data_IF_925124327086
#
_entry.id   IF_925124327086
#
_cell.length_a   1.000
_cell.length_b   1.000
_cell.length_c   1.000
_cell.angle_alpha   90.00
_cell.angle_beta   90.00
_cell.angle_gamma   90.00
#
_symmetry.space_group_name_H-M   'P 1'
#
loop_
_entity.id
_entity.type
_entity.pdbx_description
1 polymer ?
#
# COMPACT_ATOMS: atom_id res chain seq x y z
N UNK A 1 -12.13 16.64 -17.35
CA UNK A 1 -12.16 15.14 -16.78
C UNK A 1 -10.85 15.36 -15.67
N UNK A 2 -10.41 15.18 -14.78
CA UNK A 2 -9.24 15.38 -14.23
C UNK A 2 -8.35 14.45 -14.32
N UNK A 3 -6.95 14.64 -14.59
CA UNK A 3 -5.94 13.87 -15.15
C UNK A 3 -5.45 12.77 -13.78
N UNK A 4 -4.98 11.63 -14.32
CA UNK A 4 -4.64 10.71 -13.07
C UNK A 4 -3.16 11.29 -12.53
N UNK A 5 -3.31 12.19 -11.64
CA UNK A 5 -1.83 12.14 -10.96
C UNK A 5 -1.24 11.25 -10.09
N UNK A 6 -2.06 10.60 -9.55
CA UNK A 6 -0.81 9.27 -8.92
C UNK A 6 -2.34 7.94 -8.81
N UNK A 7 -1.12 6.72 -8.87
CA UNK A 7 -1.92 5.71 -8.84
C UNK A 7 -1.25 4.86 -7.47
N UNK A 8 -1.72 4.32 -6.83
CA UNK A 8 -1.40 3.79 -5.87
C UNK A 8 -2.07 2.13 -5.54
N UNK A 9 -1.04 0.88 -5.55
CA UNK A 9 -1.36 -0.12 -6.16
C UNK A 9 -0.50 -1.38 -4.85
N UNK A 10 -1.08 -2.23 -3.91
CA UNK A 10 -0.60 -3.20 -3.37
C UNK A 10 -0.55 -4.49 -4.63
N UNK A 11 0.57 -5.09 -4.44
CA UNK A 11 1.34 -5.87 -4.86
C UNK A 11 1.76 -6.48 -3.93
N UNK A 12 1.34 -8.22 -4.02
CA UNK A 12 1.84 -9.51 -3.36
C UNK A 12 2.90 -10.29 -4.23
N UNK A 13 3.61 -10.33 -3.35
CA UNK A 13 4.72 -11.55 -3.34
C UNK A 13 5.19 -11.81 -2.42
N UNK A 14 5.52 -13.62 -2.92
CA UNK A 14 5.99 -14.52 -1.56
C UNK A 14 5.47 -14.48 -0.29
N UNK A 15 4.17 -14.13 -0.10
CA UNK A 15 2.97 -13.90 0.39
C UNK A 15 3.52 -12.66 1.50
N UNK A 16 4.57 -11.92 1.06
CA UNK A 16 4.57 -10.38 1.57
C UNK A 16 3.98 -9.20 0.67
N UNK A 17 3.25 -8.40 1.59
CA UNK A 17 3.34 -7.29 0.18
C UNK A 17 3.94 -5.71 0.20
N UNK A 18 3.73 -5.64 -0.93
CA UNK A 18 4.58 -4.15 -1.19
C UNK A 18 3.54 -2.95 -1.56
N UNK A 19 3.84 -1.98 -1.43
CA UNK A 19 3.09 -0.71 -2.30
C UNK A 19 3.73 0.02 -3.11
N UNK A 20 3.41 0.22 -4.47
CA UNK A 20 3.63 0.73 -5.82
C UNK A 20 3.14 1.99 -5.99
N UNK A 21 3.88 2.95 -6.18
CA UNK A 21 3.08 4.72 -6.38
C UNK A 21 3.64 4.86 -7.53
N UNK A 22 2.59 4.83 -8.48
CA UNK A 22 2.88 5.41 -9.76
C UNK A 22 2.49 6.88 -10.21
N UNK A 23 3.41 7.78 -10.14
CA UNK A 23 3.40 9.18 -10.01
C UNK A 23 3.49 9.54 -11.69
N UNK A 24 2.30 10.07 -12.64
CA UNK A 24 2.10 10.36 -13.46
C UNK A 24 3.01 11.66 -14.24
N UNK A 25 2.91 12.26 -13.14
CA UNK A 25 3.12 13.96 -13.66
C UNK A 25 4.96 13.94 -13.30
N UNK A 26 5.48 13.44 -12.31
CA UNK A 26 6.78 13.10 -12.29
C UNK A 26 7.60 11.83 -13.12
N UNK A 27 6.47 11.16 -13.97
CA UNK A 27 7.35 10.18 -14.66
C UNK A 27 8.08 9.31 -13.56
N UNK A 28 7.33 8.54 -12.55
CA UNK A 28 8.31 8.34 -11.31
C UNK A 28 7.46 7.60 -10.90
N UNK A 29 7.90 5.88 -10.55
CA UNK A 29 7.45 4.80 -9.72
C UNK A 29 7.95 4.79 -8.47
N UNK A 30 7.83 4.75 -7.21
CA UNK A 30 8.14 4.25 -5.94
C UNK A 30 7.33 2.98 -5.42
N UNK A 31 8.51 2.38 -4.85
CA UNK A 31 8.19 0.86 -3.99
C UNK A 31 8.46 1.29 -2.88
N UNK A 32 7.07 0.81 -2.21
CA UNK A 32 7.43 0.78 -0.24
C UNK A 32 7.38 -0.66 0.07
N UNK A 33 8.49 -1.21 0.71
CA UNK A 33 8.53 -2.86 0.52
C UNK A 33 8.78 -2.55 2.29
N UNK A 34 8.74 -3.64 3.05
CA UNK A 34 8.89 -3.77 4.42
C UNK A 34 9.39 -4.93 4.31
N UNK A 35 9.92 -5.85 3.23
CA UNK A 35 10.88 -6.73 3.64
C UNK A 35 12.46 -6.52 3.17
N UNK A 36 13.37 -7.49 4.35
CA UNK A 36 14.82 -7.00 3.93
C UNK A 36 15.38 -6.83 2.45
N UNK A 37 15.90 -6.52 2.14
CA UNK A 37 16.80 -6.21 0.61
C UNK A 37 17.38 -7.53 0.56
N UNK A 38 17.68 -8.35 -0.45
CA UNK A 38 18.11 -9.75 -0.63
C UNK A 38 19.64 -8.98 -1.02
N UNK A 39 20.88 -9.86 -0.60
CA UNK A 39 21.65 -9.48 -0.83
C UNK A 39 22.06 -9.56 -2.64
N UNK A 40 21.56 -10.51 -3.31
CA UNK A 40 21.69 -10.04 -4.76
C UNK A 40 20.77 -8.64 -5.15
N UNK A 41 20.47 -8.46 -4.77
CA UNK A 41 19.57 -7.16 -5.35
C UNK A 41 20.39 -5.90 -4.69
N UNK A 42 21.43 -5.81 -3.72
CA UNK A 42 21.84 -4.55 -3.17
C UNK A 42 22.13 -3.59 -3.63
N UNK A 43 22.63 -3.77 -5.15
CA UNK A 43 23.12 -3.05 -6.09
C UNK A 43 22.00 -2.08 -7.19
N UNK A 44 20.97 -2.76 -6.87
CA UNK A 44 20.02 -2.38 -7.69
C UNK A 44 18.62 -3.28 -7.17
N UNK A 45 18.06 -2.67 -6.19
CA UNK A 45 16.77 -2.95 -5.07
C UNK A 45 15.71 -3.31 -5.89
N UNK A 46 15.11 -2.46 -6.77
CA UNK A 46 13.92 -2.61 -7.37
C UNK A 46 14.27 -3.55 -8.56
N UNK A 47 15.35 -4.61 -8.75
CA UNK A 47 15.11 -6.05 -9.78
C UNK A 47 14.21 -6.93 -9.14
N UNK A 48 14.36 -7.11 -8.07
CA UNK A 48 13.03 -8.09 -7.51
C UNK A 48 11.70 -7.96 -8.32
N UNK A 49 11.29 -6.59 -8.27
CA UNK A 49 10.26 -6.01 -8.54
C UNK A 49 9.88 -6.45 -10.00
N UNK A 50 10.80 -6.85 -11.17
CA UNK A 50 10.94 -6.45 -12.34
C UNK A 50 9.67 -7.10 -12.70
N UNK A 51 9.16 -8.38 -12.28
CA UNK A 51 8.07 -9.06 -13.09
C UNK A 51 6.89 -8.05 -12.85
N UNK A 52 7.02 -7.48 -11.20
CA UNK A 52 5.33 -6.80 -11.06
C UNK A 52 5.50 -5.45 -11.73
N UNK A 53 6.81 -4.76 -12.16
CA UNK A 53 7.08 -3.62 -12.96
C UNK A 53 6.64 -4.09 -14.39
N UNK A 54 6.47 -4.69 -15.10
CA UNK A 54 6.85 -5.49 -16.37
C UNK A 54 4.69 -5.06 -16.73
N UNK A 55 4.55 -6.21 -15.56
CA UNK A 55 2.98 -6.44 -15.83
C UNK A 55 2.18 -5.29 -15.34
N UNK A 56 2.45 -4.65 -14.44
CA UNK A 56 1.77 -3.28 -14.07
C UNK A 56 1.94 -2.45 -15.27
N UNK A 57 3.10 -2.09 -16.22
CA UNK A 57 3.75 -1.69 -17.59
C UNK A 57 2.60 -2.08 -18.28
N UNK A 58 2.36 -3.28 -18.82
CA UNK A 58 0.95 -3.52 -19.62
C UNK A 58 -0.01 -3.46 -19.40
N UNK A 59 -0.29 -3.47 -18.28
CA UNK A 59 -1.92 -3.33 -17.31
C UNK A 59 -2.23 -1.80 -17.48
N UNK A 60 -0.95 -1.30 -17.36
CA UNK A 60 -1.57 0.19 -16.89
C UNK A 60 -1.21 0.75 -18.17
N UNK A 61 -0.82 0.63 -19.47
CA UNK A 61 -0.83 0.69 -20.80
C UNK A 61 -2.45 0.89 -21.50
N UNK A 62 -2.55 -0.44 -21.25
CA UNK A 62 -3.90 -1.25 -21.66
C UNK A 62 -5.23 -0.19 -21.30
N UNK A 63 -4.65 0.23 -19.27
CA UNK A 63 -6.49 0.77 -19.15
C UNK A 63 -6.00 2.50 -19.17
N UNK A 64 -5.00 3.07 -19.38
CA UNK A 64 -4.73 4.50 -19.58
C UNK A 64 -4.77 4.57 -21.15
N UNK A 65 -4.65 3.73 -22.06
CA UNK A 65 -5.19 3.83 -23.60
C UNK A 65 -6.01 4.36 -23.78
N UNK A 66 -6.94 3.78 -23.17
CA UNK A 66 -8.64 3.43 -23.10
C UNK A 66 -9.10 5.29 -22.24
N UNK A 67 -8.42 5.65 -21.58
CA UNK A 67 -8.64 7.19 -21.16
C UNK A 67 -8.29 8.25 -22.06
N UNK A 68 -7.17 8.34 -22.42
CA UNK A 68 -6.19 9.16 -23.36
C UNK A 68 -5.75 8.31 -24.74
N UNK A 69 -6.56 8.23 -25.83
CA UNK A 69 -6.16 8.07 -27.30
C UNK A 69 -5.15 8.28 -27.67
N UNK A 70 -4.23 7.94 -28.09
CA UNK A 70 -2.63 7.89 -28.93
C UNK A 70 -1.53 7.81 -27.80
N UNK A 71 -2.09 7.47 -26.10
CA UNK A 71 -0.95 7.74 -25.21
C UNK A 71 -0.35 5.74 -25.28
N UNK A 72 1.31 6.57 -25.80
CA UNK A 72 2.42 5.36 -26.15
C UNK A 72 3.11 5.41 -25.15
N UNK A 73 3.44 6.30 -23.91
CA UNK A 73 4.17 5.81 -22.80
C UNK A 73 4.35 4.00 -22.51
N UNK A 74 5.78 4.18 -21.80
CA UNK A 74 6.00 2.56 -20.81
C UNK A 74 6.66 3.10 -19.43
N UNK A 75 5.76 2.98 -18.58
CA UNK A 75 6.52 3.25 -16.96
C UNK A 75 7.60 2.37 -16.55
N UNK A 76 7.60 1.59 -17.33
CA UNK A 76 8.61 0.37 -17.05
C UNK A 76 10.25 1.11 -17.57
N UNK A 77 9.93 2.45 -18.12
CA UNK A 77 11.26 3.22 -18.84
C UNK A 77 11.22 4.55 -18.04
N UNK A 78 10.38 4.66 -17.01
CA UNK A 78 10.26 5.81 -16.03
C UNK A 78 11.39 5.23 -15.03
N UNK A 79 11.63 6.77 -13.94
CA UNK A 79 12.56 6.69 -12.87
C UNK A 79 11.94 5.35 -12.03
N UNK A 80 12.70 4.70 -11.24
CA UNK A 80 12.25 3.72 -10.52
C UNK A 80 13.05 3.95 -9.32
N UNK A 81 12.32 4.08 -7.94
CA UNK A 81 13.10 4.37 -6.41
C UNK A 81 12.55 3.38 -5.45
N UNK A 82 13.28 2.68 -4.69
CA UNK A 82 12.82 2.29 -3.37
C UNK A 82 12.61 3.17 -2.02
N UNK A 83 11.76 3.54 -1.49
CA UNK A 83 11.15 3.89 -0.28
C UNK A 83 12.44 3.75 1.01
N UNK A 84 13.23 4.35 1.17
CA UNK A 84 14.47 3.38 2.52
C UNK A 84 13.84 4.48 3.70
N UNK A 85 14.10 3.71 4.65
CA UNK A 85 13.68 4.43 6.06
C UNK A 85 11.98 4.05 6.53
N UNK A 86 11.97 2.40 6.07
CA UNK A 86 10.27 2.34 6.32
C UNK A 86 10.88 1.05 7.08
N UNK A 87 9.95 0.17 7.89
CA UNK A 87 9.86 -0.57 8.60
C UNK A 87 10.15 -1.82 7.93
N UNK A 88 11.04 -2.77 8.10
CA UNK A 88 11.27 -4.26 7.82
C UNK A 88 10.73 -5.38 8.94
N UNK A 89 9.66 -5.72 8.03
CA UNK A 89 9.30 -7.38 8.60
C UNK A 89 10.30 -8.19 7.91
N UNK A 90 11.24 -8.58 9.30
CA UNK A 90 11.76 -9.87 8.88
C UNK A 90 10.86 -11.35 8.88
N UNK A 91 9.86 -11.19 9.39
CA UNK A 91 8.59 -12.65 9.07
C UNK A 91 8.00 -12.53 8.20
N UNK A 92 7.43 -11.27 7.55
CA UNK A 92 6.91 -10.68 6.95
C UNK A 92 5.39 -11.03 7.31
N UNK A 93 4.91 -11.25 8.16
CA UNK A 93 3.44 -11.40 8.46
C UNK A 93 2.69 -9.97 8.88
N UNK A 94 3.06 -9.22 8.50
CA UNK A 94 2.91 -7.50 8.88
C UNK A 94 2.57 -6.59 7.79
N UNK A 95 3.36 -7.12 6.62
CA UNK A 95 3.65 -6.34 5.77
C UNK A 95 2.53 -5.83 4.82
N UNK A 96 1.10 -6.37 4.83
CA UNK A 96 -0.05 -5.97 4.47
C UNK A 96 -0.58 -5.05 4.98
N UNK A 97 -0.61 -4.59 6.87
CA UNK A 97 -0.78 -4.00 7.78
C UNK A 97 -0.40 -2.64 7.20
N UNK A 98 1.28 -2.96 7.17
CA UNK A 98 2.35 -1.69 6.89
C UNK A 98 1.88 -1.17 5.65
N UNK A 99 1.50 -1.76 4.16
CA UNK A 99 0.67 -0.93 3.17
C UNK A 99 0.11 -0.55 2.97
N UNK A 100 -1.38 -0.69 4.14
CA UNK A 100 -2.35 0.09 4.63
C UNK A 100 -2.06 1.12 5.43
N UNK A 101 -0.79 1.40 6.29
CA UNK A 101 -0.86 2.54 6.89
C UNK A 101 0.64 3.32 5.83
N UNK A 102 1.17 2.51 5.14
CA UNK A 102 1.60 3.89 4.05
C UNK A 102 0.23 4.17 3.30
N UNK A 103 -0.86 3.53 2.59
CA UNK A 103 -1.85 4.19 1.51
C UNK A 103 -2.13 5.20 2.53
N UNK A 104 -2.22 4.91 3.88
CA UNK A 104 -3.50 5.86 4.36
C UNK A 104 -2.46 7.54 4.80
N UNK A 105 -1.03 7.25 4.81
CA UNK A 105 -0.39 8.63 4.98
C UNK A 105 0.31 8.72 3.29
N UNK A 106 0.29 8.37 2.50
CA UNK A 106 0.58 8.75 1.21
C UNK A 106 0.09 10.19 1.03
N UNK A 107 0.75 10.85 0.47
CA UNK A 107 -0.05 12.36 0.11
C UNK A 107 -0.13 13.47 1.02
N UNK A 108 -0.09 13.01 1.93
CA UNK A 108 0.56 13.43 3.15
C UNK A 108 1.56 13.98 3.58
N UNK A 109 2.19 15.74 3.18
CA UNK A 109 2.75 15.95 2.97
C UNK A 109 4.46 15.88 4.55
N UNK A 110 4.22 14.78 5.24
CA UNK A 110 4.74 14.14 6.39
C UNK A 110 5.56 13.12 5.96
N UNK A 111 6.77 12.96 6.63
CA UNK A 111 7.67 11.65 6.57
C UNK A 111 6.64 10.25 7.01
N UNK A 112 7.03 9.08 6.70
CA UNK A 112 6.37 8.44 6.78
C UNK A 112 6.47 7.72 8.04
N UNK A 113 5.60 7.79 9.19
CA UNK A 113 5.75 7.39 10.40
C UNK A 113 4.70 6.33 10.89
N UNK A 114 5.40 5.21 10.87
CA UNK A 114 5.18 3.60 11.26
C UNK A 114 4.91 3.62 12.66
N UNK A 115 3.65 3.77 13.04
CA UNK A 115 2.83 2.53 14.55
C UNK A 115 3.00 1.35 14.86
N UNK A 116 3.28 1.11 15.70
CA UNK A 116 2.43 -0.17 16.44
C UNK A 116 3.52 -1.74 16.18
N UNK A 117 4.57 -1.27 15.71
CA UNK A 117 5.58 -2.46 15.46
C UNK A 117 6.01 -3.75 16.05
N UNK A 118 5.44 -3.14 17.31
CA UNK A 118 5.99 -4.00 18.53
C UNK A 118 5.22 -5.58 18.99
N UNK A 119 3.89 -5.05 18.55
CA UNK A 119 2.76 -6.23 18.54
C UNK A 119 1.74 -6.37 17.53
N UNK A 120 2.15 -7.16 16.79
CA UNK A 120 1.44 -7.82 15.57
C UNK A 120 -0.06 -8.34 15.97
N UNK A 121 -0.57 -8.64 17.40
CA UNK A 121 -1.59 -8.99 17.54
C UNK A 121 -2.65 -7.40 17.81
N UNK A 122 -1.80 -6.91 18.61
CA UNK A 122 -2.25 -5.55 19.07
C UNK A 122 -3.16 -4.72 17.57
N UNK A 123 -2.01 -4.53 16.58
CA UNK A 123 -1.99 -4.23 15.22
C UNK A 123 -3.31 -4.72 15.01
N UNK A 124 -3.25 -6.13 14.40
CA UNK A 124 -4.76 -6.11 13.81
C UNK A 124 -5.80 -6.53 14.15
N UNK A 125 -5.97 -6.35 16.03
CA UNK A 125 -6.91 -5.95 16.38
C UNK A 125 -7.28 -4.77 16.32
N UNK A 126 -6.49 -3.86 16.28
CA UNK A 126 -7.13 -2.34 16.35
C UNK A 126 -7.63 -2.12 14.93
N UNK A 127 -6.85 -2.50 13.37
CA UNK A 127 -7.44 -2.84 12.17
C UNK A 127 -8.19 -3.20 12.26
N UNK A 128 -9.35 -3.93 12.68
CA UNK A 128 -10.15 -4.91 12.61
C UNK A 128 -11.58 -3.97 13.14
N UNK A 129 -11.03 -2.97 14.60
CA UNK A 129 -11.64 -2.15 15.06
C UNK A 129 -11.99 -1.37 14.21
N UNK A 130 -11.34 -0.65 13.62
CA UNK A 130 -11.32 0.44 12.83
C UNK A 130 -12.09 0.53 11.71
N UNK A 131 -12.03 -0.70 10.95
CA UNK A 131 -12.13 -0.99 9.87
C UNK A 131 -13.80 -1.32 10.41
N UNK A 132 -14.46 -2.01 11.52
CA UNK A 132 -15.95 -2.45 11.82
C UNK A 132 -16.65 -0.89 12.50
N UNK A 133 -15.38 -0.11 13.33
CA UNK A 133 -16.28 1.23 13.67
C UNK A 133 -16.15 2.70 12.89
N UNK A 134 -15.54 2.17 11.31
CA UNK A 134 -15.02 3.32 10.65
C UNK A 134 -17.00 3.46 9.98
N UNK A 135 -17.42 4.79 9.96
CA UNK A 135 -18.42 5.81 10.16
C UNK A 135 -19.14 5.99 8.85
N UNK A 136 -18.43 5.58 7.53
CA UNK A 136 -19.02 4.92 6.67
C UNK A 136 -18.76 4.09 6.37
N UNK A 137 -18.97 2.97 7.10
CA UNK A 137 -19.10 1.24 6.72
C UNK A 137 -20.41 1.31 6.79
N UNK A 138 -20.40 1.07 5.05
CA UNK A 138 -21.98 0.39 4.39
C UNK A 138 -22.79 -1.00 4.96
N UNK A 139 -22.06 -1.72 5.40
CA UNK A 139 -22.49 -3.34 5.61
C UNK A 139 -22.62 -2.95 7.42
N UNK A 140 -22.59 -1.84 7.70
CA UNK A 140 -22.77 -1.48 9.08
C UNK A 140 -24.08 -2.34 10.40
N UNK A 141 -25.26 -2.70 9.12
CA UNK A 141 -26.54 -2.92 9.42
C UNK A 141 -26.39 -4.66 9.57
N UNK A 142 -25.20 -5.39 9.20
CA UNK A 142 -24.66 -6.88 9.04
C UNK A 142 -23.82 -6.94 10.03
N UNK A 143 -23.44 -6.14 11.07
CA UNK A 143 -22.58 -6.26 12.47
C UNK A 143 -23.95 -6.87 13.33
N UNK A 144 -23.23 -7.95 13.50
CA UNK A 144 -24.06 -8.62 14.85
C UNK A 144 -24.63 -7.51 16.09
N UNK A 145 -25.57 -7.45 16.81
CA UNK A 145 -25.52 -6.70 17.51
C UNK A 145 -24.90 -6.37 19.05
N UNK A 146 -24.48 -7.80 19.73
CA UNK A 146 -23.26 -7.98 20.22
C UNK A 146 -21.88 -7.69 20.40
N UNK A 147 -21.50 -7.63 18.84
CA UNK A 147 -20.48 -6.75 18.24
C UNK A 147 -20.64 -5.20 17.96
N UNK A 148 -21.35 -4.79 17.70
CA UNK A 148 -22.09 -3.31 17.77
C UNK A 148 -21.74 -2.57 19.22
N UNK A 149 -22.07 -3.63 20.24
CA UNK A 149 -21.99 -3.06 21.71
C UNK A 149 -20.77 -3.32 22.07
N UNK A 150 -20.07 -3.99 21.70
CA UNK A 150 -18.84 -3.91 21.70
C UNK A 150 -17.69 -2.93 21.57
N UNK A 151 -17.77 -2.53 20.38
CA UNK A 151 -17.41 -1.67 19.66
C UNK A 151 -17.64 -0.34 20.64
N UNK A 152 -18.91 -0.09 21.05
CA UNK A 152 -19.26 1.47 21.78
C UNK A 152 -18.34 1.14 22.73
N UNK A 153 -18.59 -0.10 23.92
CA UNK A 153 -17.82 0.16 25.14
C UNK A 153 -16.47 0.34 24.78
N UNK A 154 -15.88 -0.49 23.63
CA UNK A 154 -14.26 -0.10 23.29
C UNK A 154 -14.46 1.65 23.17
N UNK A 155 -14.74 2.49 22.44
CA UNK A 155 -15.31 3.62 22.25
C UNK A 155 -14.86 4.78 23.39
N UNK A 156 -15.38 4.16 24.31
CA UNK A 156 -16.11 4.67 25.88
C UNK A 156 -14.83 5.18 26.65
N UNK A 157 -13.99 3.96 26.61
CA UNK A 157 -12.57 3.48 27.29
C UNK A 157 -11.52 4.34 27.05
N UNK A 158 -11.45 4.67 25.86
CA UNK A 158 -10.23 5.69 25.47
C UNK A 158 -10.54 7.01 25.71
#
# INVERSE_FOLDING_TARGET
>A
MTDILQVIMSWKFNGCHALFVIDHVKKHVTFIDFTPTQDWCKHMPYKRFAEAIIMASKKYKIAYSKKRSGWAEDIFKWEHTIQTGVPIDLRGFNTSYLVLQAMAMWGNDRRLKFVGMSDAKTIRKNFVIDLLSYEDNSCRYAIPANIQQRLIDIAKKD
#
